data_IF_214579448412
#
_entry.id   IF_214579448412
#
_cell.length_a   1.000
_cell.length_b   1.000
_cell.length_c   1.000
_cell.angle_alpha   90.00
_cell.angle_beta   90.00
_cell.angle_gamma   90.00
#
_symmetry.space_group_name_H-M   'P 1'
#
loop_
_entity.id
_entity.type
_entity.pdbx_description
1 polymer ?
#
# COMPACT_ATOMS: atom_id res chain seq x y z
N UNK A 1 -44.93 29.65 8.91
CA UNK A 1 -46.11 28.49 8.48
C UNK A 1 -44.64 27.22 8.31
N UNK A 2 -44.98 26.57 9.59
CA UNK A 2 -45.37 25.08 9.53
C UNK A 2 -44.71 23.88 8.76
N UNK A 3 -43.87 22.80 9.09
CA UNK A 3 -44.23 22.56 10.52
C UNK A 3 -43.26 21.20 10.73
N UNK A 4 -42.70 20.59 11.79
CA UNK A 4 -42.37 19.03 12.09
C UNK A 4 -41.80 18.14 10.99
N UNK A 5 -40.74 17.31 11.58
CA UNK A 5 -40.41 16.83 13.38
C UNK A 5 -40.16 15.23 13.17
N UNK A 6 -38.87 15.02 13.74
CA UNK A 6 -38.45 13.49 13.49
C UNK A 6 -39.04 12.59 14.21
N UNK A 7 -38.85 11.06 14.33
CA UNK A 7 -38.90 10.07 15.47
C UNK A 7 -38.73 8.65 14.64
N UNK A 8 -38.27 7.50 15.55
CA UNK A 8 -37.65 7.48 16.56
C UNK A 8 -37.22 6.00 16.53
N UNK A 9 -36.03 5.06 16.84
CA UNK A 9 -35.30 4.55 17.54
C UNK A 9 -36.35 3.19 18.08
N UNK A 10 -36.19 1.78 17.92
CA UNK A 10 -36.61 0.78 18.40
C UNK A 10 -35.74 -0.33 18.43
N UNK A 11 -34.57 -0.96 19.45
CA UNK A 11 -34.58 -1.61 20.26
C UNK A 11 -35.78 -2.67 20.04
N UNK A 12 -35.23 -3.84 20.36
CA UNK A 12 -36.16 -4.83 21.26
C UNK A 12 -37.19 -5.78 19.96
N UNK A 13 -36.69 -7.13 19.22
CA UNK A 13 -37.33 -7.88 18.87
C UNK A 13 -36.66 -9.09 19.75
N UNK A 14 -36.85 -9.71 20.63
CA UNK A 14 -36.39 -10.38 21.52
C UNK A 14 -37.20 -11.90 21.05
N UNK A 15 -37.05 -13.57 21.11
CA UNK A 15 -37.13 -14.09 21.34
C UNK A 15 -38.39 -14.91 21.93
N UNK A 16 -38.66 -15.89 21.54
CA UNK A 16 -39.26 -17.22 21.94
C UNK A 16 -41.10 -17.41 22.77
N UNK A 17 -41.37 -18.37 21.91
CA UNK A 17 -42.56 -18.77 21.93
C UNK A 17 -42.96 -20.33 22.14
N UNK A 18 -42.59 -20.53 23.56
CA UNK A 18 -42.58 -22.04 24.12
C UNK A 18 -43.45 -22.10 25.22
N UNK A 19 -45.23 -22.69 24.92
CA UNK A 19 -45.58 -23.67 25.94
C UNK A 19 -47.09 -23.69 25.62
N UNK A 20 -47.60 -25.28 25.25
CA UNK A 20 -48.84 -25.39 26.75
C UNK A 20 -48.64 -26.97 26.74
N UNK A 21 -48.53 -27.57 27.54
CA UNK A 21 -49.09 -29.14 27.89
C UNK A 21 -50.63 -28.71 27.91
N UNK A 22 -51.45 -29.73 28.13
CA UNK A 22 -52.93 -29.95 28.68
C UNK A 22 -52.76 -31.31 29.26
N UNK A 23 -52.56 -31.34 30.64
CA UNK A 23 -53.22 -32.54 31.72
C UNK A 23 -54.23 -32.78 31.19
N UNK A 24 -55.10 -34.27 31.56
CA UNK A 24 -56.10 -34.56 32.02
C UNK A 24 -55.72 -35.75 32.96
N UNK A 25 -56.23 -35.59 34.08
CA UNK A 25 -56.86 -36.73 35.27
C UNK A 25 -58.12 -37.69 34.78
N UNK A 26 -57.75 -38.91 35.45
CA UNK A 26 -57.71 -39.47 36.19
C UNK A 26 -58.57 -40.69 36.24
N UNK A 27 -58.15 -42.03 36.50
CA UNK A 27 -58.39 -42.50 37.86
C UNK A 27 -59.23 -43.88 37.88
N UNK A 28 -58.60 -44.88 38.41
CA UNK A 28 -59.41 -45.99 39.09
C UNK A 28 -58.94 -47.50 38.20
N UNK A 29 -58.61 -48.13 39.84
CA UNK A 29 -58.69 -49.76 39.76
C UNK A 29 -57.28 -50.83 39.22
N UNK A 30 -57.07 -51.19 40.25
CA UNK A 30 -56.01 -52.39 39.89
C UNK A 30 -56.75 -53.64 39.77
N UNK A 31 -56.64 -54.04 38.57
CA UNK A 31 -56.78 -56.07 38.53
C UNK A 31 -55.07 -56.43 38.29
N UNK A 32 -54.69 -57.31 38.76
CA UNK A 32 -53.48 -58.15 38.74
C UNK A 32 -54.06 -59.72 38.00
N UNK A 33 -53.35 -59.40 36.34
CA UNK A 33 -53.74 -61.08 35.70
C UNK A 33 -52.33 -60.88 34.71
N UNK A 34 -51.46 -61.90 34.74
CA UNK A 34 -50.81 -62.87 34.20
C UNK A 34 -49.90 -62.17 33.10
N UNK A 35 -48.82 -61.92 32.88
CA UNK A 35 -47.40 -62.12 32.16
C UNK A 35 -47.01 -63.04 31.63
N UNK A 36 -48.18 -63.33 30.63
CA UNK A 36 -47.66 -64.54 29.49
C UNK A 36 -46.69 -63.77 28.23
N UNK A 37 -45.46 -64.12 29.10
CA UNK A 37 -43.96 -64.30 28.46
C UNK A 37 -44.50 -64.68 26.71
N UNK A 38 -44.67 -63.66 25.72
CA UNK A 38 -44.19 -64.38 24.30
C UNK A 38 -43.46 -63.34 24.09
N UNK A 39 -42.22 -64.09 23.63
CA UNK A 39 -41.29 -63.87 22.68
C UNK A 39 -41.79 -63.91 21.36
N UNK A 40 -41.87 -62.34 21.07
CA UNK A 40 -42.93 -61.80 19.74
C UNK A 40 -41.11 -61.86 19.06
N UNK A 41 -41.25 -63.04 18.33
CA UNK A 41 -40.12 -63.28 17.03
C UNK A 41 -41.03 -62.62 16.00
N UNK A 42 -40.04 -60.79 16.53
CA UNK A 42 -40.38 -60.03 15.09
C UNK A 42 -40.12 -60.68 13.40
N UNK A 43 -41.16 -60.80 12.45
CA UNK A 43 -41.16 -61.84 11.55
C UNK A 43 -40.23 -60.35 10.77
N UNK A 44 -39.12 -60.31 10.44
CA UNK A 44 -38.09 -59.78 9.78
C UNK A 44 -38.63 -60.19 7.73
N UNK A 45 -39.56 -58.67 7.71
CA UNK A 45 -40.14 -58.59 6.45
C UNK A 45 -39.18 -59.02 5.04
N UNK A 46 -39.06 -59.57 4.72
CA UNK A 46 -38.55 -60.34 3.60
C UNK A 46 -38.77 -59.32 2.11
N UNK A 47 -37.97 -58.36 2.06
CA UNK A 47 -37.95 -57.37 0.95
C UNK A 47 -37.55 -58.24 -0.33
N UNK A 48 -37.95 -57.64 -1.46
CA UNK A 48 -37.54 -58.44 -2.88
C UNK A 48 -37.76 -56.93 -3.70
N UNK A 49 -35.93 -56.46 -4.41
CA UNK A 49 -36.10 -55.40 -5.33
C UNK A 49 -35.47 -55.73 -6.46
N UNK A 50 -36.10 -55.38 -7.41
CA UNK A 50 -35.49 -55.78 -8.93
C UNK A 50 -35.21 -54.23 -9.70
N UNK A 51 -33.78 -53.72 -10.26
CA UNK A 51 -33.61 -53.23 -10.69
C UNK A 51 -32.39 -53.14 -11.75
N UNK A 52 -31.70 -52.26 -12.11
CA UNK A 52 -30.66 -51.91 -12.53
C UNK A 52 -29.36 -51.04 -11.38
N UNK A 53 -28.65 -51.90 -11.76
CA UNK A 53 -26.93 -51.08 -10.58
C UNK A 53 -26.42 -50.01 -11.46
N UNK A 54 -27.05 -48.70 -10.51
CA UNK A 54 -26.40 -47.35 -11.45
C UNK A 54 -25.58 -46.86 -10.72
N UNK A 55 -24.81 -47.02 -9.70
CA UNK A 55 -23.60 -47.13 -9.20
C UNK A 55 -23.21 -47.83 -7.80
N UNK A 56 -22.44 -47.69 -7.33
CA UNK A 56 -21.45 -48.72 -6.32
C UNK A 56 -19.99 -47.29 -5.98
N UNK A 57 -20.38 -47.90 -4.38
CA UNK A 57 -19.45 -46.81 -3.43
C UNK A 57 -19.16 -47.98 -2.41
N UNK A 58 -17.70 -48.99 -2.39
CA UNK A 58 -17.31 -49.78 -1.59
C UNK A 58 -18.76 -50.85 -1.08
N UNK A 59 -19.25 -50.85 -0.10
CA UNK A 59 -20.61 -51.66 0.38
C UNK A 59 -21.93 -51.19 0.00
N UNK A 60 -22.04 -49.98 -0.47
CA UNK A 60 -23.00 -49.32 -0.88
C UNK A 60 -23.26 -49.68 -2.41
N UNK A 61 -24.53 -49.75 -2.50
CA UNK A 61 -25.13 -49.89 -4.33
C UNK A 61 -26.06 -48.81 -4.16
N UNK A 62 -26.46 -48.19 -5.53
CA UNK A 62 -27.84 -47.93 -6.12
C UNK A 62 -28.32 -48.36 -7.21
N UNK A 63 -29.11 -49.09 -7.07
CA UNK A 63 -30.20 -49.77 -7.89
C UNK A 63 -31.73 -48.99 -8.66
N UNK A 64 -31.48 -48.67 -9.57
CA UNK A 64 -32.60 -48.16 -10.61
C UNK A 64 -33.85 -48.64 -10.24
N UNK A 65 -34.83 -48.75 -10.11
CA UNK A 65 -35.90 -49.59 -10.21
C UNK A 65 -37.40 -48.74 -10.33
N UNK A 66 -37.48 -48.88 -12.14
CA UNK A 66 -38.62 -47.71 -12.70
C UNK A 66 -38.05 -46.38 -12.74
N UNK A 67 -38.46 -45.42 -12.20
CA UNK A 67 -37.85 -44.00 -11.98
C UNK A 67 -37.15 -43.74 -10.85
N UNK A 68 -37.31 -44.75 -9.41
CA UNK A 68 -36.64 -44.28 -8.39
C UNK A 68 -35.21 -44.82 -8.20
N UNK A 69 -34.32 -44.37 -7.65
CA UNK A 69 -33.01 -44.72 -6.89
C UNK A 69 -33.32 -45.64 -5.05
N UNK A 70 -33.32 -46.66 -5.41
CA UNK A 70 -33.19 -46.98 -3.98
C UNK A 70 -31.82 -47.70 -3.39
N UNK A 71 -30.93 -47.24 -2.02
CA UNK A 71 -29.89 -47.54 -1.95
C UNK A 71 -30.33 -48.97 -1.30
N UNK A 72 -29.24 -50.10 -1.61
CA UNK A 72 -28.66 -51.38 -0.99
C UNK A 72 -27.54 -51.52 -0.37
N UNK A 73 -27.43 -51.69 0.91
CA UNK A 73 -26.10 -51.87 1.82
C UNK A 73 -26.26 -53.50 1.64
N UNK A 74 -25.07 -53.66 0.51
CA UNK A 74 -24.16 -55.17 0.48
C UNK A 74 -23.44 -55.14 2.18
N UNK A 75 -23.52 -56.46 2.90
CA UNK A 75 -22.75 -57.57 3.74
C UNK A 75 -21.36 -58.46 3.61
N UNK A 76 -20.61 -58.34 4.44
CA UNK A 76 -19.72 -59.50 4.26
C UNK A 76 -20.34 -61.24 4.09
N UNK A 77 -21.95 -61.77 4.08
CA UNK A 77 -22.40 -62.64 4.05
C UNK A 77 -23.74 -62.63 2.84
N UNK A 78 -23.62 -61.51 2.31
CA UNK A 78 -24.32 -61.39 1.21
C UNK A 78 -23.60 -62.18 -0.25
N UNK A 79 -24.88 -62.87 -0.97
CA UNK A 79 -24.39 -63.64 -1.86
C UNK A 79 -24.79 -63.26 -3.28
N UNK A 80 -24.34 -63.47 -3.83
CA UNK A 80 -23.85 -62.68 -4.85
C UNK A 80 -23.71 -63.93 -6.40
N UNK A 81 -24.98 -64.33 -6.73
CA UNK A 81 -25.32 -65.59 -8.17
C UNK A 81 -25.60 -65.37 -8.91
N UNK A 82 -25.11 -65.78 -9.87
CA UNK A 82 -25.15 -65.82 -10.87
C UNK A 82 -26.61 -67.27 -11.22
N UNK A 83 -27.40 -66.64 -12.58
CA UNK A 83 -28.40 -67.39 -12.83
C UNK A 83 -28.20 -68.10 -14.33
N UNK A 84 -27.82 -69.83 -14.64
CA UNK A 84 -27.43 -69.45 -15.65
C UNK A 84 -27.95 -71.10 -16.33
N UNK A 85 -28.38 -71.34 -17.58
CA UNK A 85 -29.03 -72.67 -18.10
C UNK A 85 -30.15 -72.41 -18.55
N UNK A 86 -30.62 -72.96 -19.63
CA UNK A 86 -32.24 -73.19 -20.78
C UNK A 86 -33.13 -73.78 -19.43
N UNK A 87 -33.09 -73.97 -18.11
CA UNK A 87 -34.20 -73.83 -17.53
C UNK A 87 -33.53 -72.99 -15.83
N UNK A 88 -32.77 -72.61 -16.16
CA UNK A 88 -31.69 -71.93 -14.57
C UNK A 88 -31.26 -72.88 -13.50
N UNK A 89 -30.84 -74.13 -13.83
CA UNK A 89 -30.66 -75.46 -12.66
C UNK A 89 -28.58 -74.74 -12.51
N UNK A 90 -28.14 -74.02 -13.47
CA UNK A 90 -26.69 -73.65 -12.70
C UNK A 90 -26.36 -72.39 -12.05
N UNK A 91 -25.88 -72.62 -10.97
CA UNK A 91 -25.86 -71.58 -9.97
C UNK A 91 -24.56 -71.58 -10.01
N UNK A 92 -23.67 -69.98 -10.29
CA UNK A 92 -22.39 -69.95 -9.95
C UNK A 92 -22.10 -68.63 -9.16
N UNK A 93 -21.69 -68.91 -7.65
CA UNK A 93 -21.75 -67.66 -6.90
C UNK A 93 -20.07 -66.65 -7.14
N UNK A 94 -20.36 -65.55 -7.98
CA UNK A 94 -19.09 -64.78 -8.17
C UNK A 94 -19.22 -63.69 -7.08
N UNK A 95 -19.39 -64.00 -6.24
CA UNK A 95 -19.23 -63.10 -4.68
C UNK A 95 -19.54 -61.45 -5.47
N UNK A 96 -19.61 -60.73 -4.18
CA UNK A 96 -20.12 -59.11 -4.23
C UNK A 96 -19.27 -58.29 -5.52
N UNK A 97 -18.11 -58.60 -5.31
CA UNK A 97 -17.01 -58.12 -6.63
C UNK A 97 -17.87 -58.46 -7.62
N UNK A 98 -18.87 -59.38 -8.36
CA UNK A 98 -19.39 -59.35 -9.62
C UNK A 98 -20.48 -58.32 -9.84
N UNK A 99 -21.08 -57.65 -9.16
CA UNK A 99 -22.17 -56.60 -8.80
C UNK A 99 -21.22 -55.23 -9.59
N UNK A 100 -21.65 -55.13 -10.74
CA UNK A 100 -21.02 -53.88 -11.51
C UNK A 100 -22.14 -53.07 -11.75
N UNK A 101 -21.90 -51.32 -12.29
CA UNK A 101 -22.88 -50.97 -12.63
C UNK A 101 -22.98 -51.25 -13.78
N UNK A 102 -25.04 -50.90 -14.34
CA UNK A 102 -25.30 -51.64 -15.74
C UNK A 102 -25.40 -52.84 -15.14
N UNK A 103 -25.17 -53.80 -14.28
CA UNK A 103 -26.14 -55.01 -14.30
C UNK A 103 -27.24 -54.91 -13.66
N UNK A 104 -28.19 -55.60 -14.55
CA UNK A 104 -29.60 -55.92 -14.02
C UNK A 104 -29.51 -57.21 -12.87
N UNK A 105 -30.01 -56.73 -11.45
CA UNK A 105 -30.05 -57.55 -10.50
C UNK A 105 -31.42 -57.54 -9.67
N UNK A 106 -31.49 -59.02 -9.16
CA UNK A 106 -32.59 -58.89 -8.13
C UNK A 106 -32.23 -58.88 -6.90
N UNK A 107 -32.59 -58.21 -5.98
CA UNK A 107 -32.13 -58.13 -4.42
C UNK A 107 -33.31 -58.40 -3.48
N UNK A 108 -32.70 -59.71 -2.56
CA UNK A 108 -33.47 -60.04 -1.60
C UNK A 108 -32.88 -59.64 0.00
N UNK A 109 -33.33 -59.33 0.59
CA UNK A 109 -33.06 -58.56 1.50
C UNK A 109 -34.14 -57.95 3.05
N UNK A 110 -33.29 -57.56 3.58
CA UNK A 110 -33.90 -56.79 4.59
C UNK A 110 -34.01 -55.15 5.24
N UNK A 111 -35.39 -54.25 4.99
CA UNK A 111 -34.76 -52.99 5.21
C UNK A 111 -34.70 -52.68 6.12
N UNK A 112 -33.48 -51.91 6.79
CA UNK A 112 -33.29 -51.29 8.17
C UNK A 112 -34.42 -49.91 8.51
N UNK A 113 -34.02 -49.33 10.02
CA UNK A 113 -34.64 -48.52 10.43
C UNK A 113 -34.71 -47.26 9.46
N UNK A 114 -33.94 -47.16 9.08
CA UNK A 114 -33.33 -45.97 7.57
C UNK A 114 -33.88 -45.96 6.34
N UNK A 115 -34.49 -47.28 6.39
CA UNK A 115 -35.12 -47.65 4.99
C UNK A 115 -34.21 -47.73 3.65
N UNK A 116 -32.85 -48.47 4.20
CA UNK A 116 -31.53 -49.18 3.36
C UNK A 116 -32.28 -50.81 3.52
N UNK A 117 -31.96 -51.50 2.01
CA UNK A 117 -32.68 -52.32 1.62
C UNK A 117 -31.18 -52.73 2.18
N UNK A 118 -30.80 -53.75 2.93
CA UNK A 118 -29.70 -54.64 3.70
C UNK A 118 -29.37 -56.06 3.05
N UNK A 119 -29.05 -56.18 1.57
CA UNK A 119 -28.93 -57.32 0.71
C UNK A 119 -28.52 -58.49 1.78
N UNK A 120 -29.18 -59.55 1.22
CA UNK A 120 -28.71 -61.13 1.49
C UNK A 120 -28.22 -61.71 0.79
N UNK A 121 -29.20 -61.77 -0.47
CA UNK A 121 -28.76 -62.30 -2.11
C UNK A 121 -28.90 -61.15 -3.19
N UNK A 122 -28.34 -61.79 -3.91
CA UNK A 122 -28.51 -60.72 -5.17
C UNK A 122 -27.64 -61.91 -6.31
N UNK A 123 -29.46 -61.36 -7.03
CA UNK A 123 -29.14 -62.66 -8.65
C UNK A 123 -29.30 -61.98 -9.69
N UNK A 124 -28.80 -62.11 -10.35
CA UNK A 124 -28.47 -61.54 -11.82
C UNK A 124 -27.90 -62.90 -12.89
N UNK A 125 -28.68 -62.84 -14.57
CA UNK A 125 -28.29 -63.59 -15.49
C UNK A 125 -27.00 -63.24 -15.76
N UNK A 126 -26.63 -64.50 -16.61
CA UNK A 126 -25.59 -63.92 -17.37
C UNK A 126 -25.65 -62.85 -18.81
N UNK A 127 -27.02 -63.19 -19.32
CA UNK A 127 -26.70 -61.80 -20.07
C UNK A 127 -27.34 -60.53 -19.69
N UNK A 128 -27.58 -60.34 -18.53
CA UNK A 128 -27.10 -59.04 -17.85
C UNK A 128 -26.02 -58.89 -17.72
N UNK A 129 -25.27 -60.14 -17.27
CA UNK A 129 -23.75 -59.59 -16.94
C UNK A 129 -22.79 -59.42 -18.16
N UNK A 130 -23.04 -60.04 -19.09
CA UNK A 130 -22.39 -59.53 -20.62
C UNK A 130 -23.10 -58.24 -21.04
N UNK A 131 -24.12 -57.86 -20.67
CA UNK A 131 -24.31 -56.30 -21.70
C UNK A 131 -23.92 -55.55 -20.08
N UNK A 132 -23.96 -55.66 -18.89
CA UNK A 132 -22.95 -54.87 -18.20
C UNK A 132 -21.53 -54.35 -18.65
N UNK A 133 -21.13 -55.43 -18.85
CA UNK A 133 -19.32 -55.87 -18.41
C UNK A 133 -19.45 -54.66 -20.26
N UNK A 134 -20.10 -54.98 -21.66
CA UNK A 134 -20.28 -53.95 -22.94
C UNK A 134 -20.09 -52.55 -22.17
N UNK A 135 -20.86 -52.07 -21.52
CA UNK A 135 -21.68 -50.83 -21.00
C UNK A 135 -20.37 -50.03 -20.39
N UNK A 136 -19.35 -50.47 -19.61
CA UNK A 136 -18.43 -50.70 -18.21
C UNK A 136 -17.05 -50.58 -19.96
N UNK A 137 -17.27 -51.81 -20.05
CA UNK A 137 -16.14 -51.17 -21.76
C UNK A 137 -16.03 -50.16 -22.69
N UNK A 138 -17.58 -50.22 -22.72
CA UNK A 138 -17.55 -48.55 -23.53
C UNK A 138 -17.33 -46.71 -23.04
N UNK A 139 -17.53 -47.63 -21.64
CA UNK A 139 -17.61 -45.77 -20.53
C UNK A 139 -15.84 -45.73 -20.25
N UNK A 140 -15.14 -46.65 -20.39
CA UNK A 140 -13.79 -46.89 -20.12
C UNK A 140 -13.28 -45.91 -20.71
N UNK A 141 -13.29 -45.19 -22.24
CA UNK A 141 -12.76 -44.46 -22.81
C UNK A 141 -13.48 -43.00 -22.00
N UNK A 142 -14.70 -42.96 -22.00
CA UNK A 142 -15.26 -41.91 -21.51
C UNK A 142 -14.55 -41.49 -20.41
N UNK A 143 -14.54 -42.31 -19.12
CA UNK A 143 -14.06 -42.24 -18.08
C UNK A 143 -12.31 -41.77 -17.88
N UNK A 144 -11.78 -42.33 -18.72
CA UNK A 144 -10.64 -41.96 -19.12
C UNK A 144 -10.19 -40.51 -19.31
N UNK A 145 -10.95 -40.22 -20.64
CA UNK A 145 -11.07 -38.83 -20.83
C UNK A 145 -11.48 -37.80 -19.59
N UNK A 146 -12.70 -38.04 -18.93
CA UNK A 146 -13.17 -37.18 -17.51
C UNK A 146 -12.02 -37.06 -16.45
N UNK A 147 -11.16 -37.90 -16.30
CA UNK A 147 -10.14 -38.12 -15.62
C UNK A 147 -9.09 -36.92 -15.99
N UNK A 148 -8.19 -37.20 -17.16
CA UNK A 148 -7.82 -36.35 -18.16
C UNK A 148 -8.22 -34.71 -18.39
N UNK A 149 -9.60 -34.93 -18.43
CA UNK A 149 -9.72 -33.58 -18.05
C UNK A 149 -9.58 -33.06 -16.73
N UNK A 150 -10.19 -33.75 -15.60
CA UNK A 150 -10.10 -32.94 -14.22
C UNK A 150 -8.49 -33.13 -14.08
N UNK A 151 -7.75 -33.32 -14.52
CA UNK A 151 -6.42 -33.20 -13.93
C UNK A 151 -5.66 -31.91 -15.07
N UNK A 152 -6.28 -31.41 -16.01
CA UNK A 152 -5.95 -30.51 -17.14
C UNK A 152 -6.72 -29.31 -16.24
N UNK A 153 -7.54 -29.56 -15.73
CA UNK A 153 -8.56 -28.18 -14.41
C UNK A 153 -7.87 -27.79 -13.94
N UNK A 154 -6.86 -29.56 -13.02
CA UNK A 154 -6.25 -28.57 -12.18
C UNK A 154 -5.07 -28.01 -12.35
N UNK A 155 -4.24 -28.60 -13.24
CA UNK A 155 -2.74 -27.55 -14.08
C UNK A 155 -3.64 -26.16 -14.03
N UNK A 156 -4.54 -26.14 -15.22
CA UNK A 156 -4.79 -24.74 -15.21
C UNK A 156 -5.27 -23.65 -14.30
N UNK A 157 -6.02 -23.98 -13.25
CA UNK A 157 -5.86 -23.79 -12.04
C UNK A 157 -5.04 -23.07 -11.17
N UNK A 158 -3.79 -23.87 -11.19
CA UNK A 158 -2.61 -23.59 -10.25
C UNK A 158 -1.97 -22.33 -11.80
N UNK A 159 -2.22 -22.62 -12.55
CA UNK A 159 -1.11 -21.85 -13.75
C UNK A 159 -2.08 -20.28 -13.28
N UNK A 160 -3.33 -20.19 -13.39
CA UNK A 160 -4.44 -19.03 -12.89
C UNK A 160 -3.57 -18.52 -11.54
N UNK A 161 -3.92 -19.48 -10.26
CA UNK A 161 -3.01 -19.25 -9.64
C UNK A 161 -1.64 -18.20 -9.41
N UNK A 162 -0.86 -18.74 -10.06
CA UNK A 162 0.60 -18.38 -10.34
C UNK A 162 0.38 -16.82 -11.13
N UNK A 163 -0.02 -16.94 -12.63
CA UNK A 163 -0.43 -15.51 -12.76
C UNK A 163 -0.80 -14.38 -12.08
N UNK A 164 -2.23 -14.84 -10.89
CA UNK A 164 -3.02 -13.68 -10.32
C UNK A 164 -1.61 -13.12 -9.30
N UNK A 165 -0.95 -14.20 -8.58
CA UNK A 165 0.11 -13.59 -7.76
C UNK A 165 1.41 -12.60 -8.31
N UNK A 166 1.63 -13.03 -9.66
CA UNK A 166 2.75 -12.10 -10.34
C UNK A 166 1.98 -11.20 -10.64
N UNK A 167 0.76 -11.00 -11.14
CA UNK A 167 -0.19 -9.75 -11.30
C UNK A 167 0.12 -8.51 -10.14
N UNK A 168 -0.34 -9.58 -9.07
CA UNK A 168 -0.36 -9.07 -7.64
C UNK A 168 1.08 -8.27 -7.81
N UNK A 169 1.97 -8.57 -7.43
CA UNK A 169 3.47 -8.36 -7.49
C UNK A 169 3.49 -7.18 -8.12
N UNK A 170 3.25 -7.70 -9.45
CA UNK A 170 3.65 -6.09 -10.47
C UNK A 170 2.45 -5.27 -10.36
N UNK A 171 1.58 -5.35 -9.60
CA UNK A 171 0.75 -4.21 -8.93
C UNK A 171 1.45 -2.92 -7.87
N UNK A 172 2.36 -3.97 -6.68
CA UNK A 172 2.91 -3.54 -6.04
C UNK A 172 3.82 -2.47 -6.36
N UNK A 173 4.55 -3.27 -7.29
CA UNK A 173 5.57 -2.53 -8.17
C UNK A 173 5.48 -1.49 -8.53
N UNK A 174 4.61 -1.92 -10.16
CA UNK A 174 4.09 -0.65 -10.26
C UNK A 174 3.84 0.71 -9.05
N UNK A 175 3.23 0.54 -8.54
CA UNK A 175 2.41 1.38 -7.14
C UNK A 175 3.87 1.88 -6.66
N UNK A 176 4.87 1.35 -6.54
CA UNK A 176 6.51 1.64 -6.25
C UNK A 176 6.58 2.62 -6.90
N UNK A 177 6.90 2.32 -7.71
CA UNK A 177 7.60 3.12 -8.95
C UNK A 177 6.74 4.44 -8.99
N UNK A 178 5.41 4.20 -9.37
CA UNK A 178 4.66 5.60 -9.04
C UNK A 178 4.79 6.58 -7.98
N UNK A 179 4.98 6.18 -6.66
CA UNK A 179 4.99 6.72 -5.75
C UNK A 179 6.56 7.28 -5.62
N UNK A 180 7.30 6.74 -6.11
CA UNK A 180 8.90 7.14 -6.23
C UNK A 180 9.22 8.28 -7.53
N UNK A 181 8.23 7.88 -8.51
CA UNK A 181 8.11 9.08 -9.80
C UNK A 181 7.60 10.56 -9.07
N UNK A 182 6.50 10.27 -8.27
CA UNK A 182 6.07 11.29 -7.52
C UNK A 182 7.05 12.25 -6.65
N UNK A 183 8.08 11.53 -6.13
CA UNK A 183 9.13 12.21 -5.06
C UNK A 183 9.66 12.50 -5.78
N UNK A 184 10.57 12.20 -7.05
CA UNK A 184 11.37 12.62 -7.89
C UNK A 184 10.99 14.00 -8.08
N UNK A 185 9.71 13.66 -8.72
CA UNK A 185 8.76 15.00 -9.60
C UNK A 185 8.84 15.78 -7.95
N UNK A 186 8.82 15.77 -6.91
CA UNK A 186 8.43 16.84 -5.65
C UNK A 186 9.92 17.32 -5.60
N UNK A 187 10.79 16.67 -5.97
CA UNK A 187 12.27 16.74 -5.10
C UNK A 187 12.77 18.24 -6.30
N UNK A 188 12.40 17.44 -7.76
CA UNK A 188 12.92 18.07 -8.82
C UNK A 188 12.17 19.93 -8.69
N UNK A 189 10.36 20.03 -8.57
CA UNK A 189 10.35 20.82 -8.95
C UNK A 189 10.64 22.00 -7.15
N UNK A 190 11.06 21.11 -6.32
CA UNK A 190 11.52 21.91 -4.76
C UNK A 190 12.80 22.63 -5.89
N UNK A 191 13.83 21.67 -6.31
CA UNK A 191 15.03 21.99 -6.46
C UNK A 191 15.34 22.98 -7.41
N UNK A 192 14.11 23.30 -8.74
CA UNK A 192 13.87 23.89 -9.53
C UNK A 192 13.17 25.32 -8.95
N UNK A 193 12.21 25.27 -7.64
CA UNK A 193 11.98 26.69 -7.40
C UNK A 193 13.01 27.00 -6.55
N UNK A 194 13.77 26.40 -5.56
CA UNK A 194 14.78 27.40 -4.58
C UNK A 194 16.13 27.53 -5.69
N UNK A 195 16.23 27.32 -6.94
CA UNK A 195 16.92 27.76 -7.87
C UNK A 195 16.73 28.70 -8.74
N UNK A 196 14.81 28.76 -9.13
CA UNK A 196 14.90 30.24 -9.36
C UNK A 196 14.73 31.05 -8.69
N UNK A 197 14.59 30.89 -7.19
CA UNK A 197 14.30 31.64 -6.09
C UNK A 197 15.29 32.47 -5.89
N UNK A 198 17.00 31.56 -6.12
CA UNK A 198 18.17 32.20 -5.92
C UNK A 198 18.66 32.64 -7.59
N UNK A 199 18.20 32.69 -8.44
CA UNK A 199 17.97 33.45 -9.86
C UNK A 199 17.48 34.78 -9.35
N UNK A 200 16.58 35.30 -9.05
CA UNK A 200 15.65 35.74 -8.67
C UNK A 200 16.09 37.25 -7.78
N UNK A 201 17.27 36.46 -7.09
CA UNK A 201 17.63 37.30 -5.97
C UNK A 201 19.36 37.87 -6.34
N UNK A 202 19.94 37.72 -7.68
CA UNK A 202 20.84 37.73 -7.89
C UNK A 202 21.19 38.98 -7.66
N UNK A 203 20.27 40.12 -8.28
CA UNK A 203 20.58 41.32 -7.88
C UNK A 203 20.12 42.36 -7.00
N UNK A 204 20.15 41.09 -6.06
CA UNK A 204 19.97 41.95 -4.28
C UNK A 204 20.94 42.09 -3.36
N UNK A 205 20.87 42.91 -2.51
CA UNK A 205 22.53 43.08 -1.62
C UNK A 205 21.74 43.50 -0.41
N UNK A 206 22.53 42.53 0.90
CA UNK A 206 22.19 42.89 2.06
C UNK A 206 23.27 43.51 2.55
N UNK A 207 23.15 44.31 3.06
CA UNK A 207 24.49 45.19 3.65
C UNK A 207 24.90 43.94 4.99
N UNK A 208 25.88 43.95 5.36
CA UNK A 208 26.65 42.67 6.05
C UNK A 208 26.89 43.53 7.17
N UNK A 209 27.89 44.53 7.28
CA UNK A 209 28.70 45.38 7.74
C UNK A 209 29.16 46.81 7.08
N UNK A 210 29.42 47.90 8.07
CA UNK A 210 29.94 49.00 7.53
C UNK A 210 30.65 49.69 8.35
N UNK A 211 32.18 49.97 7.63
CA UNK A 211 33.14 51.25 8.43
C UNK A 211 32.92 52.20 8.15
N UNK A 212 33.24 53.05 8.96
CA UNK A 212 33.20 54.80 8.94
C UNK A 212 34.95 55.02 8.81
N UNK A 213 35.54 55.82 7.60
CA UNK A 213 37.02 56.44 8.30
C UNK A 213 36.64 57.96 8.02
N UNK A 214 37.07 58.23 8.91
CA UNK A 214 37.16 59.80 9.21
C UNK A 214 38.07 60.67 8.92
N UNK A 215 38.27 61.69 8.43
CA UNK A 215 39.53 63.01 7.79
C UNK A 215 39.61 64.17 8.01
N UNK A 216 41.21 64.74 8.60
CA UNK A 216 41.21 65.98 8.49
C UNK A 216 40.73 66.65 7.80
N UNK A 217 40.27 68.34 7.91
CA UNK A 217 39.83 69.28 7.01
C UNK A 217 41.01 69.57 5.84
N UNK A 218 40.19 69.60 4.98
CA UNK A 218 41.65 69.58 3.78
C UNK A 218 42.47 68.52 3.54
N UNK A 219 42.14 67.43 4.00
CA UNK A 219 43.09 66.39 3.94
C UNK A 219 42.26 65.16 2.98
N UNK A 220 43.39 63.87 2.49
CA UNK A 220 42.65 62.93 2.02
C UNK A 220 43.70 61.57 2.72
N UNK A 221 44.36 62.01 3.93
CA UNK A 221 45.17 61.05 4.34
C UNK A 221 44.83 60.25 5.17
N UNK A 222 44.62 59.13 5.33
CA UNK A 222 44.19 57.94 6.29
C UNK A 222 44.74 57.61 7.89
N UNK A 223 44.28 57.89 8.69
CA UNK A 223 45.15 58.00 9.60
C UNK A 223 45.87 56.15 9.71
N UNK A 224 46.67 56.13 10.91
CA UNK A 224 47.45 54.71 10.95
C UNK A 224 46.19 53.62 11.79
N UNK A 225 45.40 54.37 12.18
CA UNK A 225 44.63 53.57 13.42
C UNK A 225 43.28 52.99 12.39
N UNK A 226 42.71 54.26 11.26
CA UNK A 226 41.72 53.49 10.91
C UNK A 226 41.95 52.90 9.45
N UNK A 227 43.40 53.00 9.34
CA UNK A 227 44.23 51.98 7.95
C UNK A 227 43.63 50.50 8.92
N UNK A 228 44.52 50.15 10.19
CA UNK A 228 44.27 49.16 10.70
C UNK A 228 42.62 48.60 11.04
N UNK A 229 41.53 49.64 11.48
CA UNK A 229 40.70 49.26 11.24
C UNK A 229 40.17 48.51 9.79
N UNK A 230 40.69 49.49 8.94
CA UNK A 230 40.07 49.13 7.61
C UNK A 230 40.47 47.41 7.35
N UNK A 231 41.94 47.75 6.91
CA UNK A 231 42.43 46.33 6.80
C UNK A 231 41.58 45.12 7.82
N UNK A 232 41.23 45.34 9.27
CA UNK A 232 40.81 44.33 9.69
C UNK A 232 38.78 43.78 9.30
N UNK A 233 38.48 44.83 9.16
CA UNK A 233 37.14 44.94 8.58
C UNK A 233 37.42 44.02 7.33
N UNK A 234 37.94 44.75 5.91
CA UNK A 234 37.93 44.27 5.21
C UNK A 234 38.47 42.17 4.93
N UNK A 235 39.17 41.85 5.60
CA UNK A 235 39.61 40.60 6.11
C UNK A 235 38.27 39.65 6.45
N UNK A 236 37.35 40.47 7.74
CA UNK A 236 36.16 39.82 7.86
C UNK A 236 35.11 39.14 6.30
N UNK A 237 35.74 40.13 5.54
CA UNK A 237 34.28 40.18 4.62
C UNK A 237 34.96 39.12 3.44
N UNK A 238 36.51 39.25 2.92
CA UNK A 238 36.93 37.81 2.13
C UNK A 238 36.50 36.33 2.80
N UNK A 239 36.28 36.48 4.27
CA UNK A 239 35.26 35.27 4.45
C UNK A 239 33.74 34.79 4.25
N UNK A 240 33.21 35.38 3.75
CA UNK A 240 32.08 36.03 3.26
C UNK A 240 31.81 35.45 1.23
N UNK A 241 31.07 34.48 1.20
CA UNK A 241 30.69 33.73 -0.40
C UNK A 241 30.03 35.08 -1.14
N UNK A 242 30.26 35.46 -2.16
CA UNK A 242 29.27 36.70 -3.34
C UNK A 242 29.51 37.89 -2.53
N UNK A 243 30.72 38.17 -1.57
CA UNK A 243 30.43 39.27 -0.71
C UNK A 243 30.85 41.09 -1.96
N UNK A 244 30.83 42.12 -1.74
CA UNK A 244 31.38 43.17 -2.62
C UNK A 244 31.57 44.37 -1.41
N UNK A 245 32.27 45.15 -1.57
CA UNK A 245 32.59 46.07 -1.22
C UNK A 245 32.60 47.37 -1.74
N UNK A 246 31.65 48.14 -1.50
CA UNK A 246 30.88 49.41 -1.73
C UNK A 246 31.80 50.53 -0.96
N UNK A 247 32.72 51.61 -1.39
CA UNK A 247 33.27 52.46 -0.79
C UNK A 247 32.76 54.08 -1.50
N UNK A 248 32.32 54.42 -0.52
CA UNK A 248 31.40 55.85 -0.68
C UNK A 248 32.54 57.15 0.17
N UNK A 249 32.80 58.08 -0.74
CA UNK A 249 33.45 59.43 -0.18
C UNK A 249 32.74 60.58 0.14
N UNK A 250 32.65 61.33 0.99
CA UNK A 250 32.07 62.29 1.89
C UNK A 250 32.83 63.60 2.03
N UNK A 251 32.55 64.72 1.71
CA UNK A 251 32.83 65.77 1.97
C UNK A 251 31.99 66.91 3.14
N UNK A 252 32.41 67.73 3.67
CA UNK A 252 31.64 68.58 4.94
C UNK A 252 31.29 69.79 3.54
N UNK A 253 29.88 69.99 3.85
CA UNK A 253 29.26 71.08 2.95
C UNK A 253 30.26 72.73 3.06
N UNK A 254 30.94 72.95 3.85
CA UNK A 254 31.82 74.03 4.21
C UNK A 254 33.14 74.07 2.61
N UNK A 255 33.31 74.89 1.94
CA UNK A 255 34.10 75.44 0.69
C UNK A 255 32.92 75.17 -0.61
N UNK A 256 33.98 75.34 -1.52
CA UNK A 256 33.22 74.92 -3.32
C UNK A 256 32.62 73.60 -3.17
N UNK A 257 31.54 73.71 -3.61
CA UNK A 257 31.37 72.29 -4.45
C UNK A 257 32.44 71.57 -5.19
N UNK A 258 33.21 71.90 -5.90
CA UNK A 258 34.20 71.63 -6.86
C UNK A 258 34.89 71.25 -5.71
N UNK A 259 35.98 71.83 -4.71
CA UNK A 259 36.56 71.63 -4.02
C UNK A 259 35.97 70.01 -3.19
N UNK A 260 35.14 70.05 -2.41
CA UNK A 260 34.14 69.13 -1.89
C UNK A 260 34.05 67.65 -2.45
N UNK A 261 33.67 67.98 -3.78
CA UNK A 261 33.69 66.95 -4.71
C UNK A 261 34.91 66.01 -4.93
N UNK A 262 35.80 67.13 -4.93
CA UNK A 262 37.50 66.92 -5.58
C UNK A 262 38.20 65.79 -4.18
N UNK A 263 38.02 66.65 -3.13
CA UNK A 263 38.11 66.12 -2.15
C UNK A 263 37.41 64.38 -1.89
N UNK A 264 36.23 64.50 -2.08
CA UNK A 264 35.29 63.06 -1.25
C UNK A 264 36.03 61.91 -2.38
N UNK A 265 36.52 62.40 -4.02
CA UNK A 265 37.23 61.36 -4.85
C UNK A 265 38.53 61.32 -3.95
N UNK A 266 39.41 61.96 -3.82
CA UNK A 266 40.71 61.95 -3.20
C UNK A 266 40.53 60.73 -1.98
N UNK A 267 39.60 61.01 -1.10
CA UNK A 267 39.29 60.49 -0.02
C UNK A 267 38.81 59.07 0.16
N UNK A 268 37.73 58.68 -1.10
CA UNK A 268 37.72 57.44 -1.90
C UNK A 268 38.83 56.50 -2.23
N UNK A 269 39.61 57.64 -3.05
CA UNK A 269 40.56 56.74 -4.10
C UNK A 269 41.76 56.59 -2.86
N UNK A 270 42.05 57.39 -1.56
CA UNK A 270 43.07 56.59 0.06
C UNK A 270 42.92 55.17 0.22
N UNK A 271 41.40 55.22 0.33
CA UNK A 271 40.77 53.99 0.98
C UNK A 271 40.70 53.11 -0.37
N UNK A 272 40.74 53.08 -0.88
CA UNK A 272 41.07 52.08 -2.34
C UNK A 272 42.25 51.49 -2.19
N UNK A 273 43.34 52.40 -2.31
CA UNK A 273 44.49 52.22 -2.44
C UNK A 273 45.10 51.16 -1.10
N UNK A 274 44.47 51.48 0.11
CA UNK A 274 44.46 50.26 1.10
C UNK A 274 44.00 49.39 0.97
N UNK A 275 43.00 49.33 0.46
CA UNK A 275 41.97 48.20 0.23
C UNK A 275 42.85 46.86 -0.92
N UNK A 276 43.22 48.10 -1.79
CA UNK A 276 43.88 47.29 -2.77
C UNK A 276 45.25 46.65 -2.40
N UNK A 277 46.07 47.31 -1.43
CA UNK A 277 47.55 46.99 -1.42
C UNK A 277 47.23 46.08 -0.35
N UNK A 278 46.01 45.42 0.88
CA UNK A 278 46.20 44.62 1.79
C UNK A 278 46.12 43.65 1.01
N UNK A 279 45.86 43.16 -0.24
CA UNK A 279 45.30 41.96 -1.28
C UNK A 279 44.35 41.17 -1.01
N UNK A 280 43.17 41.72 0.14
CA UNK A 280 42.26 40.55 1.20
C UNK A 280 41.11 40.76 0.06
N UNK A 281 41.08 42.06 -0.88
CA UNK A 281 39.81 42.14 -1.79
C UNK A 281 40.35 42.31 -2.75
N UNK A 282 39.33 41.52 -4.02
CA UNK A 282 39.85 41.44 -5.54
C UNK A 282 38.96 42.22 -6.17
N UNK A 283 39.87 43.18 -7.24
CA UNK A 283 39.37 44.13 -8.00
C UNK A 283 38.07 44.47 -8.40
N UNK A 284 37.41 42.80 -8.67
CA UNK A 284 35.84 42.62 -9.44
C UNK A 284 35.26 42.32 -8.35
N UNK A 285 35.55 42.30 -7.10
CA UNK A 285 34.57 42.68 -6.19
C UNK A 285 34.50 44.08 -4.94
N UNK A 286 34.94 45.45 -5.77
CA UNK A 286 34.95 46.75 -5.31
C UNK A 286 34.16 47.19 -6.47
N UNK A 287 32.95 47.57 -5.45
CA UNK A 287 31.77 49.15 -6.11
C UNK A 287 32.19 50.25 -5.47
N UNK A 288 32.73 51.19 -6.61
CA UNK A 288 33.30 52.40 -6.16
C UNK A 288 32.52 53.53 -7.24
N UNK A 289 31.59 53.52 -5.92
CA UNK A 289 30.77 55.20 -6.22
C UNK A 289 31.54 56.45 -5.74
N UNK A 290 32.45 56.45 -6.85
CA UNK A 290 33.10 57.72 -6.62
C UNK A 290 32.96 58.58 -6.69
N UNK A 291 32.71 59.63 -5.68
CA UNK A 291 32.79 60.98 -5.02
C UNK A 291 31.17 61.24 -4.66
N UNK A 292 30.74 61.46 -3.52
CA UNK A 292 29.57 61.77 -3.38
C UNK A 292 29.38 63.39 -2.79
N UNK A 293 30.59 63.88 -3.20
CA UNK A 293 30.33 65.78 -2.71
C UNK A 293 30.15 65.20 -1.82
N UNK A 294 29.48 66.63 -1.08
CA UNK A 294 28.58 66.80 0.35
C UNK A 294 27.42 66.68 -0.11
N UNK A 295 26.59 65.75 -0.53
CA UNK A 295 25.29 64.58 -0.62
C UNK A 295 25.29 63.91 1.01
N UNK A 296 24.27 63.51 1.58
CA UNK A 296 24.47 62.59 2.68
C UNK A 296 24.45 62.81 3.97
N UNK A 297 24.72 64.47 4.59
CA UNK A 297 25.23 65.07 5.50
C UNK A 297 24.59 64.29 6.89
N UNK A 298 25.72 63.72 7.98
CA UNK A 298 25.28 63.13 9.20
C UNK A 298 25.27 63.87 10.12
N UNK A 299 25.79 65.09 10.03
CA UNK A 299 25.48 65.61 11.32
C UNK A 299 25.95 67.61 10.70
N UNK A 300 25.21 68.45 11.80
CA UNK A 300 25.44 69.84 11.43
C UNK A 300 26.47 70.31 10.88
N UNK A 301 26.74 71.28 10.13
CA UNK A 301 27.89 71.51 9.19
C UNK A 301 28.09 73.13 10.16
N UNK A 302 27.37 73.18 10.67
CA UNK A 302 27.76 74.87 11.33
C UNK A 302 28.21 74.44 12.24
N UNK A 303 28.59 73.15 13.00
CA UNK A 303 29.52 73.14 13.73
C UNK A 303 30.93 71.86 13.73
N UNK A 304 32.12 72.63 14.40
CA UNK A 304 33.27 71.92 14.10
C UNK A 304 33.04 70.64 14.11
N UNK A 305 32.66 69.91 15.45
CA UNK A 305 32.24 68.22 15.08
C UNK A 305 31.72 67.78 14.06
N UNK A 306 30.76 68.66 13.59
CA UNK A 306 29.47 67.59 12.81
C UNK A 306 29.97 67.72 11.31
N UNK A 307 30.97 68.87 10.91
CA UNK A 307 31.96 68.67 9.72
C UNK A 307 32.94 67.73 10.24
N UNK A 308 33.49 67.34 11.52
CA UNK A 308 34.42 66.15 11.28
C UNK A 308 33.66 64.93 10.87
N UNK A 309 32.05 64.42 11.37
CA UNK A 309 31.33 63.45 10.80
C UNK A 309 31.30 63.37 9.05
N UNK A 310 31.12 64.53 8.80
CA UNK A 310 30.69 64.82 7.77
C UNK A 310 31.74 64.39 6.40
N UNK A 311 33.02 64.76 7.01
CA UNK A 311 34.14 64.07 6.53
C UNK A 311 34.46 62.92 6.43
N UNK A 312 34.23 62.02 5.59
CA UNK A 312 33.99 60.19 5.99
C UNK A 312 34.38 59.89 4.65
N UNK A 313 34.47 58.27 4.49
CA UNK A 313 34.56 58.07 3.69
C UNK A 313 33.65 56.67 4.30
N UNK A 314 32.53 55.77 3.50
CA UNK A 314 31.64 54.70 4.05
C UNK A 314 32.17 53.74 3.57
N UNK A 315 32.62 52.60 4.31
CA UNK A 315 33.31 51.46 3.26
C UNK A 315 31.64 50.33 3.88
N UNK A 316 31.37 49.97 2.85
CA UNK A 316 30.08 48.90 3.30
C UNK A 316 30.15 47.75 2.41
N UNK A 317 30.27 46.75 3.55
CA UNK A 317 30.42 45.08 2.90
C UNK A 317 28.81 44.70 2.86
N UNK A 318 28.48 44.67 1.30
CA UNK A 318 27.27 43.83 0.76
C UNK A 318 27.53 42.39 0.26
N UNK A 319 26.32 41.75 0.38
CA UNK A 319 26.77 40.01 -0.10
C UNK A 319 25.27 39.88 -0.74
N UNK A 320 25.12 39.22 -1.80
CA UNK A 320 24.37 38.51 -2.90
C UNK A 320 23.09 37.53 -1.88
N UNK A 321 21.96 38.23 -2.00
CA UNK A 321 20.76 37.72 -1.59
C UNK A 321 20.61 36.11 -1.94
N UNK A 322 20.93 35.75 -3.38
CA UNK A 322 20.91 34.86 -4.00
C UNK A 322 21.92 33.79 -3.70
N UNK A 323 22.93 33.90 -3.24
CA UNK A 323 24.35 33.38 -3.00
C UNK A 323 24.07 33.16 -1.19
N UNK A 324 23.84 33.79 -0.74
CA UNK A 324 23.80 34.00 0.90
C UNK A 324 22.35 33.56 1.22
N UNK A 325 21.14 33.87 0.95
CA UNK A 325 20.00 33.95 1.48
C UNK A 325 19.96 31.96 1.16
N UNK A 326 20.04 31.41 1.13
CA UNK A 326 20.26 30.02 0.95
C UNK A 326 20.67 29.26 2.13
N UNK A 327 21.49 29.69 2.75
CA UNK A 327 22.45 29.05 3.97
C UNK A 327 21.21 28.76 5.38
N UNK A 328 20.32 29.30 5.22
CA UNK A 328 19.30 28.46 6.43
C UNK A 328 17.98 27.46 5.98
N UNK A 329 18.32 27.28 4.93
CA UNK A 329 17.74 26.19 4.44
C UNK A 329 18.03 24.88 3.94
N UNK A 330 19.14 24.44 4.09
CA UNK A 330 20.07 23.25 4.37
C UNK A 330 19.81 22.32 5.39
N UNK A 331 19.40 22.65 6.47
CA UNK A 331 18.89 21.74 7.55
C UNK A 331 18.08 20.67 7.41
N UNK A 332 17.88 20.05 6.29
CA UNK A 332 16.67 18.83 5.95
C UNK A 332 17.13 18.20 4.70
N UNK A 333 18.20 17.86 4.48
CA UNK A 333 18.46 16.53 3.35
C UNK A 333 18.79 15.63 3.60
N UNK A 334 17.45 14.80 4.65
CA UNK A 334 17.82 13.05 5.03
C UNK A 334 17.66 12.61 3.79
N UNK A 335 19.29 12.31 3.25
CA UNK A 335 19.84 10.59 2.14
C UNK A 335 18.55 9.38 2.07
N UNK A 336 17.29 9.36 1.40
CA UNK A 336 17.19 8.19 1.74
C UNK A 336 18.18 7.03 1.17
N UNK A 337 18.39 6.24 1.56
CA UNK A 337 18.97 5.05 1.40
C UNK A 337 20.37 4.05 0.76
N UNK A 338 21.32 3.83 1.17
CA UNK A 338 22.04 2.91 0.61
C UNK A 338 21.27 1.33 0.70
#
# INVERSE_FOLDING_TARGET
MSRCGPNKTRKELLMKNQRRMKTILGLGMSFAMLTFSGVTVQAQSNAELQGMIVGRDGPTMYVKTGDTRQIVTLQDNTQATEKGGFLGWSHKDLGIAALVPGLEVKVDGTYDQDHKLIARKVEFTRGSMRTANQIDAGLTPTNAKVAAQQDALMSARRDIESTQADIAASKQQIAANQQQEQQDAQQAQTGIGKTNGRIGQLDQYETKGTLTVNFRNGSAVVSKADKDQLEDFIKTASNTPGFMVQVQGYASAVGSATLNQRLSSERADAVLAIIQQSGAVPMTRILAPAAMGTSEQVADNHSRSGQKENRRVVVTILVNKGIVGSSDQTASVTQPGQ
#
